data_IF_697007559638
#
_entry.id   IF_697007559638
#
_cell.length_a   1.000
_cell.length_b   1.000
_cell.length_c   1.000
_cell.angle_alpha   90.00
_cell.angle_beta   90.00
_cell.angle_gamma   90.00
#
_symmetry.space_group_name_H-M   'P 1'
#
loop_
_entity.id
_entity.type
_entity.pdbx_description
1 polymer ?
#
# COMPACT_ATOMS: atom_id res chain seq x y z
N UNK A 1 0.09 -17.98 -0.48
CA UNK A 1 0.00 -16.44 -0.25
C UNK A 1 -1.60 -16.25 -0.12
N UNK A 2 -1.25 -15.65 1.02
CA UNK A 2 -2.96 -15.51 2.36
C UNK A 2 -3.38 -14.68 1.87
N UNK A 3 -4.85 -15.03 2.55
CA UNK A 3 -6.42 -14.83 2.30
C UNK A 3 -5.86 -13.08 2.35
N UNK A 4 -5.49 -12.15 3.44
CA UNK A 4 -5.49 -10.64 3.38
C UNK A 4 -4.80 -10.19 2.61
N UNK A 5 -3.53 -10.34 2.17
CA UNK A 5 -3.16 -9.86 1.09
C UNK A 5 -3.33 -9.58 -0.38
N UNK A 6 -4.27 -10.89 -1.04
CA UNK A 6 -4.89 -10.80 -1.62
C UNK A 6 -5.96 -9.98 -1.38
N UNK A 7 -6.90 -10.01 -0.48
CA UNK A 7 -8.36 -9.46 0.05
C UNK A 7 -7.43 -7.91 0.03
N UNK A 8 -6.59 -7.81 0.29
CA UNK A 8 -6.08 -6.20 0.27
C UNK A 8 -6.05 -5.30 -0.94
N UNK A 9 -5.47 -6.34 -1.61
CA UNK A 9 -5.45 -6.23 -3.66
C UNK A 9 -6.37 -6.07 -4.21
N UNK A 10 -7.61 -6.91 -3.93
CA UNK A 10 -8.75 -6.86 -4.24
C UNK A 10 -9.55 -5.67 -3.62
N UNK A 11 -9.62 -5.39 -2.60
CA UNK A 11 -10.23 -4.02 -1.53
C UNK A 11 -9.33 -2.67 -2.74
N UNK A 12 -8.57 -2.77 -2.93
CA UNK A 12 -7.24 -1.73 -3.18
C UNK A 12 -8.20 -1.37 -4.90
N UNK A 13 -8.22 -2.59 -5.58
CA UNK A 13 -8.90 -2.23 -6.94
C UNK A 13 -9.97 -1.98 -6.92
N UNK A 14 -10.76 -2.06 -6.48
CA UNK A 14 -12.36 -1.73 -5.77
C UNK A 14 -12.14 -0.51 -5.61
N UNK A 15 -11.19 0.54 -5.19
CA UNK A 15 -11.17 1.51 -4.47
C UNK A 15 -11.48 1.60 -3.18
N UNK A 16 -11.64 0.94 -2.63
CA UNK A 16 -12.12 0.53 -1.38
C UNK A 16 -10.56 1.03 -0.19
N UNK A 17 -10.14 2.54 -0.06
CA UNK A 17 -8.85 2.19 -0.07
C UNK A 17 -8.60 2.38 1.71
N UNK A 18 -9.38 2.90 2.60
CA UNK A 18 -9.69 2.47 3.65
C UNK A 18 -9.72 0.98 4.19
N UNK A 19 -10.61 0.40 3.62
CA UNK A 19 -10.46 -1.47 3.51
C UNK A 19 -9.21 -1.73 3.48
N UNK A 20 -8.60 -1.29 2.14
CA UNK A 20 -7.33 -2.05 2.14
C UNK A 20 -6.21 -1.99 2.71
N UNK A 21 -5.95 -0.60 3.69
CA UNK A 21 -5.59 -0.06 4.76
C UNK A 21 -5.40 -0.74 5.86
N UNK A 22 -6.77 -1.22 6.57
CA UNK A 22 -7.16 -2.13 7.85
C UNK A 22 -6.54 -3.58 7.53
N UNK A 23 -6.87 -3.75 6.61
CA UNK A 23 -6.91 -5.07 5.75
C UNK A 23 -4.89 -5.21 5.90
N UNK A 24 -4.39 -4.66 5.21
CA UNK A 24 -2.93 -4.84 5.50
C UNK A 24 -1.89 -4.39 6.57
N UNK A 25 -2.92 -3.24 7.39
CA UNK A 25 -2.40 -2.69 8.26
C UNK A 25 -2.17 -3.96 9.60
N UNK A 26 -3.34 -4.70 9.54
CA UNK A 26 -3.67 -6.13 10.50
C UNK A 26 -2.27 -7.29 10.14
N UNK A 27 -1.69 -7.33 9.00
CA UNK A 27 -0.83 -8.15 8.90
C UNK A 27 0.81 -7.20 8.91
N UNK A 28 0.74 -5.91 8.69
CA UNK A 28 1.99 -4.98 8.68
C UNK A 28 2.53 -5.19 10.08
N UNK A 29 1.53 -5.47 11.30
CA UNK A 29 2.07 -5.13 12.52
C UNK A 29 3.26 -6.67 13.16
N UNK A 30 2.32 -7.52 12.34
CA UNK A 30 3.55 -8.59 12.84
C UNK A 30 4.75 -8.55 12.38
N UNK A 31 5.24 -8.17 10.71
CA UNK A 31 5.62 -8.26 9.54
C UNK A 31 7.15 -7.18 10.15
N UNK A 32 8.70 -8.05 9.96
CA UNK A 32 9.81 -7.48 9.86
C UNK A 32 10.57 -7.52 8.79
N UNK A 33 11.51 -6.75 8.68
CA UNK A 33 12.78 -6.59 7.75
C UNK A 33 11.70 -6.19 6.32
N UNK A 34 12.12 -6.75 5.08
CA UNK A 34 12.09 -6.20 3.89
C UNK A 34 10.28 -6.02 3.81
N UNK A 35 9.44 -7.10 3.83
CA UNK A 35 8.33 -7.43 4.15
C UNK A 35 7.61 -6.00 4.88
N UNK A 36 8.03 -5.74 6.41
CA UNK A 36 7.68 -4.14 6.85
C UNK A 36 7.25 -3.49 6.21
N UNK A 37 9.18 -3.20 5.25
CA UNK A 37 8.83 -1.81 4.13
C UNK A 37 7.97 -1.70 3.33
N UNK A 38 7.57 -2.70 2.87
CA UNK A 38 7.06 -3.30 1.51
C UNK A 38 5.39 -2.83 1.85
N UNK A 39 4.69 -3.57 2.72
CA UNK A 39 3.68 -3.26 3.43
C UNK A 39 3.35 -2.16 3.55
N UNK A 40 4.22 -1.07 4.57
CA UNK A 40 4.38 0.17 4.80
C UNK A 40 4.31 1.25 3.71
N UNK A 41 4.79 0.48 2.69
CA UNK A 41 4.27 1.36 1.19
C UNK A 41 3.05 0.93 0.37
N UNK A 42 2.37 -0.07 0.39
CA UNK A 42 1.22 -0.37 0.23
C UNK A 42 0.19 0.57 1.07
N UNK A 43 0.21 0.42 2.05
CA UNK A 43 -0.49 1.22 3.22
C UNK A 43 -0.16 2.87 2.90
N UNK A 44 1.08 3.67 2.82
CA UNK A 44 0.90 4.39 2.01
C UNK A 44 0.12 4.80 1.41
N UNK A 45 0.04 3.66 -0.05
CA UNK A 45 -0.49 4.20 -1.28
C UNK A 45 -2.05 4.29 -1.07
N UNK A 46 -2.59 3.32 -0.15
CA UNK A 46 -3.84 3.60 0.04
C UNK A 46 -4.27 4.78 0.65
N UNK A 47 -3.70 5.64 2.05
CA UNK A 47 -3.82 6.35 2.09
C UNK A 47 -3.57 7.80 1.34
N UNK A 48 -3.09 7.91 0.50
CA UNK A 48 -2.46 8.55 -0.69
C UNK A 48 -3.95 8.13 -1.52
N UNK A 49 -4.46 7.52 -1.71
CA UNK A 49 -5.18 7.57 -2.65
C UNK A 49 -6.58 7.48 -1.88
N UNK A 50 -7.01 7.27 -0.73
CA UNK A 50 -8.29 7.85 -0.08
C UNK A 50 -8.04 9.70 0.17
N UNK A 51 -6.93 9.87 0.49
CA UNK A 51 -6.53 11.73 0.60
C UNK A 51 -7.13 12.31 -1.03
N UNK A 52 -6.68 11.09 -2.28
CA UNK A 52 -6.95 12.38 -3.16
C UNK A 52 -8.58 12.11 -3.71
N UNK A 53 -8.88 10.84 -3.08
CA UNK A 53 -10.63 10.66 -3.53
C UNK A 53 -11.34 11.85 -2.30
N UNK A 54 -10.56 12.29 -1.13
CA UNK A 54 -11.59 13.37 -0.43
C UNK A 54 -10.79 14.84 -1.04
N UNK A 55 -10.55 14.97 -2.16
CA UNK A 55 -9.68 16.33 -2.73
C UNK A 55 -8.50 17.25 -2.11
N UNK A 56 -8.40 15.95 -0.94
CA UNK A 56 -6.91 16.65 -0.48
C UNK A 56 -5.86 16.18 -1.20
N UNK A 57 -5.20 17.08 -2.22
CA UNK A 57 -4.22 17.22 -3.04
C UNK A 57 -3.17 16.80 -2.27
N UNK A 58 -2.52 17.85 -1.42
CA UNK A 58 -1.68 18.37 -0.24
C UNK A 58 -1.26 16.91 0.45
N UNK A 59 -2.20 15.83 1.26
CA UNK A 59 -2.10 14.71 2.05
C UNK A 59 -1.77 14.07 0.87
N UNK A 60 -2.42 13.90 -0.20
CA UNK A 60 -2.22 12.83 -0.91
C UNK A 60 -1.35 12.50 -1.32
N UNK A 61 -0.34 13.61 -1.82
CA UNK A 61 1.27 14.28 -2.84
C UNK A 61 2.24 13.62 -1.80
N UNK A 62 1.82 13.96 -0.21
CA UNK A 62 2.84 13.52 0.80
C UNK A 62 2.92 12.53 0.84
N UNK A 63 1.84 11.38 1.12
CA UNK A 63 1.92 10.01 1.31
C UNK A 63 2.22 9.07 -0.18
N UNK A 64 2.35 9.71 -0.99
CA UNK A 64 2.29 9.00 -2.27
C UNK A 64 3.53 9.25 -2.35
N UNK A 65 4.46 10.12 -2.27
CA UNK A 65 5.93 9.91 -2.59
C UNK A 65 6.08 8.96 -1.32
N UNK A 66 5.90 9.15 0.08
CA UNK A 66 6.53 7.88 1.09
C UNK A 66 6.15 6.62 0.55
N UNK A 67 5.32 6.73 -0.29
CA UNK A 67 5.02 5.13 -0.75
C UNK A 67 5.92 4.89 -1.93
N UNK A 68 6.41 5.71 -2.73
CA UNK A 68 7.13 5.71 -3.95
C UNK A 68 8.57 5.11 -3.50
N UNK A 69 8.90 6.07 -2.76
CA UNK A 69 10.55 5.85 -1.56
C UNK A 69 10.23 4.31 -0.79
N UNK A 70 9.50 4.08 -0.52
CA UNK A 70 9.43 2.64 0.20
C UNK A 70 9.56 1.66 -1.34
N UNK A 71 8.68 1.52 -1.85
CA UNK A 71 8.26 0.26 -2.99
C UNK A 71 9.62 0.56 -4.15
N UNK A 72 10.11 1.55 -4.10
CA UNK A 72 11.55 1.52 -5.27
C UNK A 72 12.42 0.33 -4.95
N UNK A 73 12.42 0.20 -3.34
CA UNK A 73 13.78 -0.81 -2.95
C UNK A 73 12.83 -2.31 -3.76
N UNK A 74 11.93 -2.27 -4.00
CA UNK A 74 11.27 -3.47 -4.82
C UNK A 74 11.09 -3.72 -5.98
N UNK A 75 12.12 -2.60 -6.90
CA UNK A 75 11.37 -3.20 -8.67
C UNK A 75 12.17 -4.55 -8.73
N UNK A 76 11.41 -4.54 -9.89
CA UNK A 76 10.30 -4.88 -10.54
C UNK A 76 8.98 -5.51 -10.02
N UNK A 77 9.82 -6.01 -9.03
CA UNK A 77 8.66 -6.98 -8.50
C UNK A 77 8.67 -7.68 -7.14
N UNK A 78 7.78 -7.41 -6.36
CA UNK A 78 7.79 -8.41 -4.82
C UNK A 78 6.39 -9.16 -4.70
N UNK A 79 6.89 -9.93 -3.39
CA UNK A 79 5.02 -11.18 -3.23
C UNK A 79 4.02 -11.27 -4.40
N UNK A 80 4.48 -11.24 -5.50
CA UNK A 80 3.82 -11.19 -6.71
C UNK A 80 2.94 -10.32 -7.37
N UNK A 81 3.57 -8.69 -6.95
CA UNK A 81 3.23 -7.51 -7.22
C UNK A 81 4.21 -7.09 -8.51
N UNK A 82 3.82 -6.89 -9.21
CA UNK A 82 4.52 -6.05 -10.46
C UNK A 82 4.47 -4.40 -9.44
N UNK A 83 6.04 -3.69 -9.43
CA UNK A 83 6.23 -2.72 -8.48
C UNK A 83 6.66 -1.40 -9.79
N UNK A 84 6.84 -2.00 -10.85
CA UNK A 84 7.21 -1.24 -12.06
C UNK A 84 6.14 -0.87 -12.39
N UNK A 85 5.58 0.07 -12.45
CA UNK A 85 4.80 1.65 -12.83
C UNK A 85 4.93 1.40 -14.39
#
# INVERSE_FOLDING_TARGET
MEGLFIRGIEEFNRRQFFEAHDTWEEEWREMSGANKIFYQGLIHTTVGFYHLSNKNYRGAGSQLGKAVSKLEQFLPFFLGVNTLA
#
